data_IF_861402385984
#
_entry.id   IF_861402385984
#
_cell.length_a   1.000
_cell.length_b   1.000
_cell.length_c   1.000
_cell.angle_alpha   90.00
_cell.angle_beta   90.00
_cell.angle_gamma   90.00
#
_symmetry.space_group_name_H-M   'P 1'
#
loop_
_entity.id
_entity.type
_entity.pdbx_description
1 polymer ?
#
# COMPACT_ATOMS: atom_id res chain seq x y z
N UNK A 1 6.22 -0.94 30.15
CA UNK A 1 5.04 0.16 29.14
C UNK A 1 5.38 1.38 28.28
N UNK A 2 6.30 2.21 30.11
CA UNK A 2 7.10 3.56 29.00
C UNK A 2 8.16 3.84 28.10
N UNK A 3 8.83 2.26 28.14
CA UNK A 3 9.94 2.33 27.05
C UNK A 3 9.25 1.98 25.40
N UNK A 4 7.95 1.62 25.98
CA UNK A 4 7.39 1.20 24.33
C UNK A 4 7.01 2.07 23.95
N UNK A 5 6.20 2.78 24.44
CA UNK A 5 5.65 3.58 24.52
C UNK A 5 6.78 5.36 23.45
N UNK A 6 7.45 5.27 24.30
CA UNK A 6 8.70 6.44 23.88
C UNK A 6 9.47 5.39 22.69
N UNK A 7 9.37 4.09 22.04
CA UNK A 7 9.98 3.89 20.79
C UNK A 7 9.31 4.05 19.95
N UNK A 8 7.74 4.02 19.87
CA UNK A 8 6.87 4.12 19.07
C UNK A 8 6.83 5.59 18.47
N UNK A 9 6.91 6.49 19.65
CA UNK A 9 6.99 7.86 19.78
C UNK A 9 7.96 8.81 18.49
N UNK A 10 9.32 7.92 18.57
CA UNK A 10 10.75 7.80 17.50
C UNK A 10 10.44 7.75 16.82
N UNK A 11 9.86 6.45 16.67
CA UNK A 11 9.37 6.07 15.08
C UNK A 11 9.05 7.86 14.02
N UNK A 12 7.84 8.27 15.01
CA UNK A 12 7.58 10.13 14.26
C UNK A 12 6.35 8.98 13.26
N UNK A 13 5.65 8.07 13.78
CA UNK A 13 4.33 7.26 12.79
C UNK A 13 3.50 8.28 12.98
N UNK A 14 2.77 8.58 14.61
CA UNK A 14 1.67 9.30 14.97
C UNK A 14 2.32 10.07 16.39
N UNK A 15 2.33 11.66 14.92
CA UNK A 15 2.69 12.79 15.51
C UNK A 15 2.15 12.96 17.07
N UNK A 16 1.01 12.73 17.13
CA UNK A 16 0.14 13.19 18.74
C UNK A 16 1.04 12.56 19.87
N UNK A 17 2.10 11.28 19.16
CA UNK A 17 2.94 10.73 20.34
C UNK A 17 3.81 11.62 20.27
N UNK A 18 4.42 12.23 19.06
CA UNK A 18 5.45 13.33 19.69
C UNK A 18 6.86 13.67 20.77
N UNK A 19 5.30 14.50 21.65
CA UNK A 19 5.96 14.92 23.08
C UNK A 19 6.29 14.11 24.01
N UNK A 20 5.93 12.38 23.71
CA UNK A 20 6.41 11.32 24.69
C UNK A 20 8.19 10.75 24.48
N UNK A 21 8.14 11.08 22.91
CA UNK A 21 9.58 10.87 22.03
C UNK A 21 10.81 11.20 23.19
N UNK A 22 10.71 12.17 23.93
CA UNK A 22 11.61 12.83 24.51
C UNK A 22 12.36 11.90 26.10
N UNK A 23 13.75 11.95 25.88
CA UNK A 23 14.20 11.34 26.97
C UNK A 23 15.29 12.26 27.92
N UNK A 24 14.94 11.92 29.22
CA UNK A 24 16.03 12.90 30.10
C UNK A 24 17.30 12.33 29.59
N UNK A 25 18.17 13.34 30.15
CA UNK A 25 19.57 13.17 30.52
C UNK A 25 19.95 12.18 30.61
N UNK A 26 18.98 11.06 31.40
CA UNK A 26 19.86 9.89 31.93
C UNK A 26 18.69 8.60 31.00
N UNK A 27 18.80 8.97 29.53
CA UNK A 27 17.58 8.32 28.95
C UNK A 27 16.32 8.04 29.35
N UNK A 28 15.86 8.50 30.52
CA UNK A 28 14.44 7.83 30.81
C UNK A 28 13.30 8.91 30.64
N UNK A 29 12.53 8.38 29.98
CA UNK A 29 10.88 8.50 29.41
C UNK A 29 10.04 8.91 30.05
N UNK A 30 10.67 10.01 30.92
CA UNK A 30 9.49 10.67 31.85
C UNK A 30 7.97 11.31 31.57
N UNK A 31 8.19 11.78 30.40
CA UNK A 31 6.82 11.81 29.98
C UNK A 31 5.74 10.40 29.24
N UNK A 32 6.16 9.89 29.10
CA UNK A 32 5.46 9.03 29.00
C UNK A 32 5.47 8.06 30.33
N UNK A 33 6.04 7.96 31.11
CA UNK A 33 5.96 7.07 32.31
C UNK A 33 5.16 8.07 33.14
N UNK A 34 5.10 9.20 32.72
CA UNK A 34 3.70 9.93 33.78
C UNK A 34 2.32 9.62 33.21
N UNK A 35 2.43 9.20 31.49
CA UNK A 35 1.03 9.11 30.60
C UNK A 35 0.90 7.37 31.32
N UNK A 36 1.58 6.69 31.55
CA UNK A 36 1.34 5.18 32.23
C UNK A 36 0.65 5.38 33.72
N UNK A 37 1.52 5.94 34.17
CA UNK A 37 1.07 6.29 35.71
C UNK A 37 -0.50 6.73 35.61
N UNK A 38 -0.85 7.72 35.40
CA UNK A 38 -2.19 8.19 34.60
C UNK A 38 -3.11 7.00 34.80
N UNK A 39 -2.79 6.55 33.33
CA UNK A 39 -3.56 5.39 33.15
C UNK A 39 -3.75 4.23 34.01
N UNK A 40 -2.46 4.01 35.20
CA UNK A 40 -2.38 2.76 35.65
C UNK A 40 -3.33 3.23 36.68
N UNK A 41 -3.25 4.49 37.53
CA UNK A 41 -4.25 5.17 38.28
C UNK A 41 -5.86 4.68 38.12
N UNK A 42 -6.17 5.24 36.62
CA UNK A 42 -7.34 4.91 36.72
C UNK A 42 -8.11 3.69 36.46
N UNK A 43 -6.78 2.60 36.56
CA UNK A 43 -7.18 1.06 36.71
C UNK A 43 -7.63 0.64 38.34
N UNK A 44 -6.92 1.13 39.01
CA UNK A 44 -6.40 1.27 40.39
C UNK A 44 -8.14 1.78 41.04
N UNK A 45 -8.70 3.18 40.66
CA UNK A 45 -9.78 3.62 40.88
C UNK A 45 -10.93 3.24 40.91
N UNK A 46 -10.95 1.59 39.74
CA UNK A 46 -12.09 0.83 39.27
C UNK A 46 -12.24 -0.20 41.28
N UNK A 47 -10.96 -0.15 41.29
CA UNK A 47 -10.94 -1.13 43.12
C UNK A 47 -11.40 -2.51 42.50
N UNK A 48 -12.32 -3.00 41.96
CA UNK A 48 -12.42 -4.20 41.62
C UNK A 48 -11.57 -5.11 40.61
N UNK A 49 -11.04 -6.08 40.97
CA UNK A 49 -10.08 -6.85 39.92
C UNK A 49 -10.83 -7.68 38.95
N UNK A 50 -12.31 -7.95 39.36
CA UNK A 50 -13.01 -8.94 38.33
C UNK A 50 -13.51 -8.02 37.07
N UNK A 51 -13.49 -6.52 37.49
CA UNK A 51 -13.78 -5.64 36.01
C UNK A 51 -12.55 -5.41 35.00
N UNK A 52 -11.31 -5.12 35.66
CA UNK A 52 -10.07 -5.51 35.26
C UNK A 52 -9.41 -5.93 34.05
N UNK A 53 -9.68 -7.23 34.79
CA UNK A 53 -9.21 -8.71 34.20
C UNK A 53 -9.78 -8.65 33.09
N UNK A 54 -11.28 -8.83 32.47
CA UNK A 54 -11.49 -9.21 30.94
C UNK A 54 -10.95 -7.38 30.22
N UNK A 55 -10.69 -6.33 30.76
CA UNK A 55 -10.14 -4.97 29.87
C UNK A 55 -8.89 -5.54 29.58
N UNK A 56 -7.65 -6.13 30.72
CA UNK A 56 -6.75 -6.54 29.96
C UNK A 56 -6.62 -7.60 29.36
N UNK A 57 -7.10 -8.71 29.21
CA UNK A 57 -7.29 -9.75 28.83
C UNK A 57 -7.59 -10.02 27.08
N UNK A 58 -8.67 -8.47 26.86
CA UNK A 58 -9.00 -7.99 25.31
C UNK A 58 -7.59 -7.24 24.70
N UNK A 59 -7.14 -6.63 25.61
CA UNK A 59 -6.07 -5.99 24.98
C UNK A 59 -4.85 -6.82 24.61
N UNK A 60 -4.39 -7.99 25.28
CA UNK A 60 -3.53 -9.15 24.80
C UNK A 60 -4.22 -10.19 23.85
N UNK A 61 -5.16 -10.37 24.35
CA UNK A 61 -5.96 -11.14 23.01
C UNK A 61 -6.12 -10.83 21.78
N UNK A 62 -6.43 -9.27 21.44
CA UNK A 62 -5.74 -8.89 20.16
C UNK A 62 -4.55 -7.92 19.76
N UNK A 63 -3.55 -8.16 20.45
CA UNK A 63 -2.15 -8.17 20.48
C UNK A 63 -1.48 -9.54 19.68
N UNK A 64 -2.60 -10.63 20.52
CA UNK A 64 -2.09 -12.03 19.93
C UNK A 64 -2.73 -12.01 18.66
N UNK A 65 -3.72 -12.14 18.13
CA UNK A 65 -4.54 -11.94 17.34
C UNK A 65 -3.59 -11.45 16.05
N UNK A 66 -3.65 -10.36 16.23
CA UNK A 66 -2.49 -9.03 15.13
C UNK A 66 -1.04 -9.28 14.45
N UNK A 67 -0.59 -10.36 15.84
CA UNK A 67 0.66 -10.59 15.47
C UNK A 67 0.60 -11.96 14.99
N UNK A 68 -0.25 -12.85 14.51
CA UNK A 68 -0.49 -13.95 14.17
C UNK A 68 -1.40 -13.76 12.88
N UNK A 69 -1.93 -13.01 12.99
CA UNK A 69 -2.60 -12.79 11.51
C UNK A 69 -1.59 -12.26 10.82
N UNK A 70 -0.86 -10.74 11.01
CA UNK A 70 0.02 -10.47 10.42
C UNK A 70 1.27 -11.48 9.77
N UNK A 71 1.72 -12.69 10.77
CA UNK A 71 2.21 -13.45 10.35
C UNK A 71 1.89 -14.48 9.13
N UNK A 72 0.54 -14.81 9.11
CA UNK A 72 -0.56 -15.54 8.10
C UNK A 72 -0.88 -14.98 6.74
N UNK A 73 -0.61 -13.44 6.85
CA UNK A 73 -0.85 -12.98 5.86
C UNK A 73 0.40 -12.49 5.08
N UNK A 74 1.74 -12.08 5.53
CA UNK A 74 2.80 -12.06 5.21
C UNK A 74 3.28 -13.33 4.38
N UNK A 75 2.86 -13.95 4.74
CA UNK A 75 3.18 -15.68 4.16
C UNK A 75 2.38 -16.10 3.27
N UNK A 76 0.96 -15.56 3.26
CA UNK A 76 -0.20 -15.47 2.10
C UNK A 76 0.37 -14.75 0.87
N UNK A 77 0.55 -14.08 1.10
CA UNK A 77 0.94 -13.17 0.19
C UNK A 77 2.46 -12.86 -0.35
N UNK A 78 3.46 -13.56 0.11
CA UNK A 78 4.26 -13.70 -0.28
C UNK A 78 5.27 -12.54 0.17
N UNK A 79 5.54 -11.58 0.90
CA UNK A 79 5.75 -10.45 1.17
C UNK A 79 7.24 -10.69 1.10
N UNK A 80 7.74 -9.78 0.26
CA UNK A 80 9.31 -9.66 -0.60
C UNK A 80 10.78 -9.84 0.83
N UNK A 81 10.20 -9.15 1.46
CA UNK A 81 10.99 -9.68 2.96
C UNK A 81 10.78 -10.59 3.80
N UNK A 82 9.62 -11.31 3.73
CA UNK A 82 9.35 -12.30 4.48
C UNK A 82 9.93 -13.70 4.59
N UNK A 83 10.91 -14.36 5.31
CA UNK A 83 11.19 -15.29 4.89
C UNK A 83 11.73 -16.16 6.30
N UNK A 84 10.62 -16.82 6.99
CA UNK A 84 10.59 -17.48 8.42
C UNK A 84 11.76 -18.83 8.65
N UNK A 85 12.93 -18.90 9.39
CA UNK A 85 13.35 -19.30 8.92
C UNK A 85 13.18 -20.35 9.86
N UNK A 86 12.46 -20.58 11.09
CA UNK A 86 11.90 -21.32 12.20
C UNK A 86 11.46 -23.02 11.48
N UNK A 87 11.99 -23.99 11.81
CA UNK A 87 11.20 -25.17 11.41
C UNK A 87 10.04 -25.69 11.60
N UNK A 88 9.76 -25.08 12.51
CA UNK A 88 8.24 -26.14 12.98
C UNK A 88 7.18 -24.41 12.39
N UNK A 89 7.24 -23.35 11.98
CA UNK A 89 6.59 -22.48 11.54
C UNK A 89 5.71 -22.73 10.39
N UNK A 90 4.42 -22.73 10.76
CA UNK A 90 3.86 -23.13 9.63
C UNK A 90 2.60 -22.03 9.67
N UNK A 91 1.99 -21.40 8.06
CA UNK A 91 1.32 -19.95 7.90
C UNK A 91 -0.28 -20.21 8.78
N UNK A 92 -0.43 -22.09 8.77
CA UNK A 92 -1.62 -22.37 9.55
C UNK A 92 -2.12 -22.44 10.39
N UNK A 93 -0.69 -22.64 11.46
CA UNK A 93 -0.37 -22.65 12.56
C UNK A 93 -1.13 -20.71 13.41
N UNK A 94 -0.12 -20.27 12.78
CA UNK A 94 -0.37 -18.47 13.04
C UNK A 94 -2.11 -18.42 12.56
N UNK A 95 -2.62 -18.95 11.84
CA UNK A 95 -3.99 -18.96 11.11
C UNK A 95 -5.07 -18.98 12.41
N UNK A 96 -4.68 -20.54 12.50
CA UNK A 96 -5.50 -21.18 13.91
C UNK A 96 -5.09 -20.28 15.21
N UNK A 97 -4.11 -19.43 15.55
CA UNK A 97 -3.77 -19.02 16.78
C UNK A 97 -4.86 -17.82 16.77
N UNK A 98 -4.82 -17.13 15.29
CA UNK A 98 -5.14 -15.59 15.29
C UNK A 98 -7.35 -16.24 15.36
N UNK A 99 -7.62 -17.35 14.65
CA UNK A 99 -9.04 -17.42 14.99
C UNK A 99 -9.38 -17.62 16.30
N UNK A 100 -8.53 -18.43 17.54
CA UNK A 100 -9.06 -19.14 18.47
C UNK A 100 -8.40 -17.55 19.38
N UNK A 101 -7.86 -16.69 18.90
CA UNK A 101 -7.97 -15.11 20.05
C UNK A 101 -9.06 -14.55 19.49
N UNK A 102 -9.69 -14.69 18.39
CA UNK A 102 -11.14 -13.69 18.27
C UNK A 102 -12.04 -14.53 18.77
N UNK A 103 -12.28 -15.94 18.55
CA UNK A 103 -13.16 -16.57 18.86
C UNK A 103 -13.14 -16.41 20.71
N UNK A 104 -12.25 -16.39 21.04
CA UNK A 104 -12.39 -16.08 22.46
C UNK A 104 -12.46 -14.56 23.28
N UNK A 105 -11.90 -13.58 22.29
CA UNK A 105 -12.33 -12.41 22.53
C UNK A 105 -13.82 -12.44 22.56
N UNK A 106 -14.67 -12.70 21.27
CA UNK A 106 -16.03 -12.54 21.31
C UNK A 106 -16.99 -13.12 22.20
N UNK A 107 -16.48 -14.86 23.00
CA UNK A 107 -16.98 -15.75 23.65
C UNK A 107 -17.16 -14.86 25.17
N UNK A 108 -16.15 -13.55 25.36
CA UNK A 108 -15.88 -13.12 26.65
C UNK A 108 -16.65 -11.98 26.85
N UNK A 109 -16.37 -10.96 25.75
CA UNK A 109 -17.78 -10.20 25.40
C UNK A 109 -17.56 -9.37 23.84
N UNK A 110 -18.76 -9.94 23.41
CA UNK A 110 -18.79 -9.14 21.59
C UNK A 110 -19.20 -7.34 21.64
N UNK A 111 -19.20 -7.06 22.85
CA UNK A 111 -19.36 -5.55 22.09
C UNK A 111 -18.01 -4.87 22.86
N UNK A 112 -17.37 -5.54 23.72
CA UNK A 112 -16.00 -4.77 23.59
C UNK A 112 -15.50 -5.19 22.90
N UNK A 113 -14.92 -6.59 22.14
CA UNK A 113 -14.48 -7.04 21.00
C UNK A 113 -14.65 -5.84 19.79
N UNK A 114 -15.47 -5.90 19.73
CA UNK A 114 -16.05 -5.24 18.33
C UNK A 114 -15.69 -3.38 18.25
N UNK A 115 -15.82 -2.70 19.91
CA UNK A 115 -15.53 -1.92 20.10
C UNK A 115 -13.95 -1.82 19.74
N UNK A 116 -13.61 -2.36 20.24
CA UNK A 116 -11.75 -2.92 20.13
C UNK A 116 -11.21 -2.81 19.13
N UNK A 117 -11.79 -3.98 18.25
CA UNK A 117 -11.38 -3.86 16.86
C UNK A 117 -11.36 -2.64 15.90
N UNK A 118 -12.86 -2.16 16.01
CA UNK A 118 -13.01 -0.86 15.40
C UNK A 118 -12.33 0.09 15.91
N UNK A 119 -11.50 0.78 17.17
CA UNK A 119 -10.29 1.64 16.98
C UNK A 119 -8.84 1.06 16.66
N UNK A 120 -8.76 -0.02 16.89
CA UNK A 120 -7.74 -0.71 16.20
C UNK A 120 -7.63 -0.57 14.65
N UNK A 121 -8.75 -0.75 13.53
CA UNK A 121 -8.87 -0.49 12.68
C UNK A 121 -8.31 1.03 12.07
N UNK A 122 -9.08 1.94 12.97
CA UNK A 122 -8.94 3.15 13.07
C UNK A 122 -7.72 3.57 13.20
N UNK A 123 -6.81 2.77 14.06
CA UNK A 123 -5.50 3.48 14.10
C UNK A 123 -4.36 3.02 13.11
N UNK A 124 -4.45 1.92 12.41
CA UNK A 124 -4.01 0.71 11.53
C UNK A 124 -4.21 1.88 10.67
N UNK A 125 -5.54 1.99 9.84
CA UNK A 125 -5.65 3.33 8.67
C UNK A 125 -4.97 4.31 8.80
N UNK A 126 -5.13 5.21 10.43
CA UNK A 126 -4.59 6.24 10.52
C UNK A 126 -2.78 6.32 9.83
N UNK A 127 -2.38 5.27 10.81
CA UNK A 127 -0.65 4.47 10.23
C UNK A 127 -0.31 4.67 8.99
N UNK A 128 -0.93 4.12 7.81
CA UNK A 128 -1.24 3.96 6.68
C UNK A 128 -1.16 5.53 5.94
N UNK A 129 -2.29 6.07 6.28
CA UNK A 129 -1.97 7.37 6.10
C UNK A 129 -1.27 8.00 6.09
N UNK A 130 -0.63 8.44 7.66
CA UNK A 130 0.51 9.18 7.61
C UNK A 130 1.84 8.93 6.88
N UNK A 131 1.89 7.26 6.98
CA UNK A 131 3.19 6.69 5.95
C UNK A 131 2.94 7.08 4.47
N UNK A 132 2.04 7.15 4.41
CA UNK A 132 1.95 7.23 2.64
C UNK A 132 1.97 8.52 2.44
N UNK A 133 1.60 10.25 3.44
CA UNK A 133 2.10 11.17 3.51
C UNK A 133 3.59 11.64 3.80
N UNK A 134 4.01 10.70 4.48
CA UNK A 134 5.27 11.20 4.81
C UNK A 134 6.33 10.27 3.50
N UNK A 135 6.08 9.25 2.40
CA UNK A 135 6.86 8.14 1.59
C UNK A 135 6.54 9.42 0.59
N UNK A 136 5.67 9.64 0.45
CA UNK A 136 4.94 10.22 -0.88
C UNK A 136 4.27 11.78 -1.35
N UNK A 137 4.21 12.27 -0.46
CA UNK A 137 3.86 14.27 -0.42
C UNK A 137 2.37 14.14 -0.15
N UNK A 138 1.61 13.23 -0.54
CA UNK A 138 0.61 13.61 -0.47
C UNK A 138 -0.51 11.69 -0.51
N UNK A 139 -0.93 12.01 1.51
CA UNK A 139 -1.40 10.55 1.73
C UNK A 139 -2.35 10.08 0.69
N UNK A 140 -3.66 10.22 -0.21
CA UNK A 140 -4.17 9.10 -0.36
C UNK A 140 -3.71 9.06 -1.85
N UNK A 141 -2.83 9.50 -2.50
CA UNK A 141 -1.72 9.20 -4.19
C UNK A 141 -0.47 8.17 -3.36
N UNK A 142 -0.38 8.59 -2.56
CA UNK A 142 0.87 7.55 -1.23
C UNK A 142 0.47 6.14 -1.40
N UNK A 143 -1.03 6.13 -1.04
CA UNK A 143 -1.87 4.73 -0.86
C UNK A 143 -1.40 4.15 -1.84
N UNK A 144 -2.36 4.48 -3.03
CA UNK A 144 -2.19 3.88 -4.50
C UNK A 144 -0.69 3.80 -4.73
N UNK A 145 0.44 4.38 -4.69
CA UNK A 145 1.59 4.20 -5.36
C UNK A 145 1.93 3.12 -4.38
N UNK A 146 1.78 3.09 -2.45
CA UNK A 146 2.30 2.12 -1.88
C UNK A 146 1.63 1.06 -2.30
N UNK A 147 0.54 0.26 -2.46
CA UNK A 147 -0.31 -0.24 -3.31
C UNK A 147 0.40 -1.18 -4.80
N UNK A 148 0.17 0.24 -5.75
CA UNK A 148 1.36 -0.32 -7.00
C UNK A 148 2.42 -0.96 -6.90
N UNK A 149 3.18 -0.40 -5.90
CA UNK A 149 4.67 -0.82 -6.25
C UNK A 149 4.76 -2.23 -5.25
N UNK A 150 4.21 -2.51 -4.54
CA UNK A 150 3.85 -3.91 -3.71
C UNK A 150 3.56 -4.90 -4.60
N UNK A 151 2.74 -4.49 -5.59
CA UNK A 151 2.23 -5.53 -6.61
C UNK A 151 3.36 -5.94 -7.57
N UNK A 152 3.98 -4.39 -7.77
CA UNK A 152 4.90 -4.73 -8.84
C UNK A 152 5.85 -5.54 -8.52
N UNK A 153 6.66 -5.63 -7.24
CA UNK A 153 7.57 -6.14 -6.86
C UNK A 153 7.22 -7.65 -6.37
N UNK A 154 6.07 -8.61 -6.22
CA UNK A 154 5.84 -9.04 -6.30
C UNK A 154 5.33 -10.16 -7.62
N UNK A 155 4.97 -9.08 -8.54
CA UNK A 155 4.93 -9.61 -9.98
C UNK A 155 6.48 -9.89 -9.85
N UNK A 156 7.73 -9.87 -9.80
CA UNK A 156 8.66 -9.94 -9.88
C UNK A 156 9.50 -11.24 -9.75
N UNK A 157 8.92 -11.51 -8.25
CA UNK A 157 9.50 -12.67 -7.84
C UNK A 157 8.85 -13.78 -8.18
N UNK A 158 7.97 -14.05 -9.22
CA UNK A 158 6.97 -15.02 -9.52
C UNK A 158 7.77 -16.10 -11.01
N UNK A 159 7.88 -16.90 -11.42
CA UNK A 159 7.97 -17.50 -12.27
C UNK A 159 6.97 -16.80 -13.88
N UNK A 160 8.03 -16.63 -15.15
CA UNK A 160 6.49 -16.26 -15.84
C UNK A 160 6.10 -17.26 -16.26
N UNK A 161 4.71 -17.20 -16.66
CA UNK A 161 3.40 -18.08 -16.75
C UNK A 161 3.85 -18.44 -18.71
N UNK A 162 3.93 -19.72 -18.05
CA UNK A 162 4.63 -20.35 -19.72
C UNK A 162 3.58 -20.93 -20.51
N UNK A 163 2.18 -21.86 -19.84
CA UNK A 163 0.80 -22.05 -20.01
C UNK A 163 -0.31 -21.48 -20.23
N UNK A 164 -0.21 -20.81 -20.15
CA UNK A 164 -1.69 -19.27 -20.12
C UNK A 164 -1.26 -17.76 -20.94
N UNK A 165 -0.75 -18.16 -22.27
CA UNK A 165 -0.84 -16.43 -22.72
C UNK A 165 -1.72 -15.82 -22.66
N UNK A 166 -1.24 -14.38 -22.47
CA UNK A 166 -2.65 -13.70 -22.53
C UNK A 166 -1.61 -12.04 -22.79
N UNK A 167 -2.70 -11.45 -24.49
CA UNK A 167 -1.44 -10.28 -24.56
C UNK A 167 -1.91 -9.44 -24.28
N UNK A 168 -0.78 -8.96 -23.89
CA UNK A 168 -0.58 -7.64 -23.47
C UNK A 168 0.07 -6.46 -24.57
N UNK A 169 -0.75 -5.45 -25.00
CA UNK A 169 -0.44 -5.07 -26.51
C UNK A 169 0.08 -3.15 -26.17
N UNK A 170 1.23 -3.59 -27.37
CA UNK A 170 1.80 -1.86 -27.21
C UNK A 170 1.35 -1.62 -28.62
N UNK A 171 0.55 -0.59 -28.38
CA UNK A 171 -0.26 0.00 -29.69
C UNK A 171 0.53 1.27 -30.07
N UNK A 172 1.76 1.06 -31.04
CA UNK A 172 2.11 2.15 -31.58
C UNK A 172 1.78 3.14 -32.58
N UNK A 173 1.40 4.14 -32.38
CA UNK A 173 0.24 5.31 -32.61
C UNK A 173 1.21 6.26 -33.39
N UNK A 174 1.23 6.85 -34.73
CA UNK A 174 1.60 7.59 -35.81
C UNK A 174 1.05 8.81 -34.90
N UNK A 175 1.76 9.89 -35.09
CA UNK A 175 0.89 11.26 -35.09
C UNK A 175 1.01 12.25 -36.47
N UNK A 176 0.03 12.95 -36.86
CA UNK A 176 0.01 13.56 -37.86
C UNK A 176 0.91 15.10 -37.82
N UNK A 177 1.08 16.21 -38.31
CA UNK A 177 1.65 17.61 -38.26
C UNK A 177 1.40 18.26 -36.91
N UNK A 178 0.18 17.95 -36.76
CA UNK A 178 -0.80 18.74 -35.87
C UNK A 178 -0.92 17.82 -34.46
N UNK A 179 0.27 17.44 -34.26
CA UNK A 179 0.36 16.53 -32.93
C UNK A 179 -1.18 15.27 -32.52
N UNK A 180 -1.63 15.00 -33.64
CA UNK A 180 -2.98 14.18 -33.55
C UNK A 180 -2.72 12.77 -33.78
N UNK A 181 -3.26 11.59 -33.22
CA UNK A 181 -3.31 10.73 -33.57
C UNK A 181 -3.65 10.22 -35.08
N UNK A 182 -2.61 9.97 -36.29
CA UNK A 182 -3.57 9.97 -37.53
C UNK A 182 -4.24 8.46 -37.63
N UNK A 183 -4.10 7.45 -36.99
CA UNK A 183 -4.84 6.28 -37.12
C UNK A 183 -5.68 6.20 -35.77
N UNK A 184 -6.38 6.65 -35.27
CA UNK A 184 -7.46 6.43 -34.04
C UNK A 184 -8.27 4.88 -34.11
N UNK A 185 -8.39 4.06 -35.36
CA UNK A 185 -8.92 3.07 -35.29
C UNK A 185 -8.40 1.95 -35.07
N UNK A 186 -6.91 2.20 -34.92
CA UNK A 186 -6.01 1.27 -33.88
C UNK A 186 -6.00 0.94 -32.39
N UNK A 187 -6.92 2.46 -32.32
CA UNK A 187 -6.87 2.18 -30.27
C UNK A 187 -8.57 1.93 -30.64
N UNK A 188 -9.05 2.14 -31.14
CA UNK A 188 -10.58 1.33 -30.89
C UNK A 188 -10.42 -0.01 -31.30
N UNK A 189 -9.76 -1.02 -32.37
CA UNK A 189 -8.97 -2.62 -32.67
C UNK A 189 -8.75 -2.90 -31.31
N UNK A 190 -7.91 -2.47 -30.29
CA UNK A 190 -7.20 -2.56 -28.94
C UNK A 190 -8.12 -2.59 -27.82
N UNK A 191 -8.87 -1.61 -27.96
CA UNK A 191 -10.32 -1.52 -27.24
C UNK A 191 -11.13 -3.16 -27.43
N UNK A 192 -11.62 -3.40 -28.50
CA UNK A 192 -12.04 -4.52 -29.09
C UNK A 192 -11.34 -5.67 -28.17
N UNK A 193 -9.89 -6.47 -29.09
CA UNK A 193 -9.26 -7.06 -28.57
C UNK A 193 -9.36 -7.54 -26.98
N UNK A 194 -9.24 -7.04 -26.33
CA UNK A 194 -8.94 -6.89 -24.75
C UNK A 194 -10.37 -6.08 -23.96
N UNK A 195 -11.15 -6.03 -24.55
CA UNK A 195 -12.62 -5.86 -23.93
C UNK A 195 -12.57 -5.04 -21.86
N UNK A 196 -11.59 -4.40 -22.53
CA UNK A 196 -11.10 -3.51 -21.12
C UNK A 196 -10.61 -4.58 -19.89
N UNK A 197 -9.73 -5.43 -20.54
CA UNK A 197 -8.89 -6.31 -19.57
C UNK A 197 -7.27 -6.48 -19.83
N UNK A 198 -6.31 -7.01 -19.09
CA UNK A 198 -5.23 -6.41 -18.82
C UNK A 198 -4.39 -5.64 -19.12
N UNK A 199 -2.96 -5.54 -19.37
CA UNK A 199 -2.47 -4.01 -19.80
C UNK A 199 -2.36 -3.68 -21.17
N UNK A 200 -2.80 -2.77 -21.70
CA UNK A 200 -2.48 -2.19 -23.31
C UNK A 200 -1.88 -0.13 -22.98
N UNK A 201 -0.60 -0.30 -23.46
CA UNK A 201 -0.22 0.94 -23.36
C UNK A 201 0.09 1.42 -24.98
N UNK A 202 -0.52 2.54 -24.90
CA UNK A 202 -0.14 3.37 -26.49
C UNK A 202 1.10 4.47 -26.63
N UNK A 203 1.98 4.10 -27.20
CA UNK A 203 2.89 4.65 -27.25
C UNK A 203 3.08 5.42 -28.65
N UNK A 204 3.67 6.78 -28.60
CA UNK A 204 4.03 7.34 -30.00
C UNK A 204 5.16 8.26 -29.85
N UNK A 205 5.80 8.56 -31.03
CA UNK A 205 6.89 8.99 -31.08
C UNK A 205 7.01 10.06 -31.68
N UNK A 206 7.55 11.35 -31.37
CA UNK A 206 7.96 12.76 -31.73
C UNK A 206 9.57 12.77 -32.04
N UNK A 207 9.75 13.29 -33.50
CA UNK A 207 11.10 13.28 -34.24
C UNK A 207 11.29 14.46 -34.32
N UNK A 208 12.19 15.06 -33.14
CA UNK A 208 12.80 16.08 -32.55
C UNK A 208 13.89 16.24 -31.63
N UNK A 209 14.11 17.11 -30.63
CA UNK A 209 15.21 17.54 -29.99
C UNK A 209 14.40 17.53 -28.63
N UNK A 210 14.30 17.14 -27.42
CA UNK A 210 13.24 16.49 -26.53
C UNK A 210 13.47 17.53 -25.66
N UNK A 211 14.69 18.72 -25.40
CA UNK A 211 14.67 19.86 -25.08
C UNK A 211 13.40 21.29 -25.19
N UNK A 212 13.77 21.20 -26.80
CA UNK A 212 12.73 21.83 -27.58
C UNK A 212 11.15 21.48 -28.21
N UNK A 213 10.87 20.37 -27.69
CA UNK A 213 9.71 19.69 -27.70
C UNK A 213 8.54 19.13 -26.59
N UNK A 214 9.92 19.42 -25.66
CA UNK A 214 9.00 18.98 -24.25
C UNK A 214 7.06 19.17 -23.82
N UNK A 215 7.20 20.97 -24.60
CA UNK A 215 5.58 20.98 -24.17
C UNK A 215 4.71 20.27 -25.08
N UNK A 216 4.69 20.48 -26.45
CA UNK A 216 4.55 19.57 -27.37
C UNK A 216 4.37 18.17 -27.23
N UNK A 217 5.44 17.50 -27.01
CA UNK A 217 5.27 15.93 -25.78
C UNK A 217 4.24 15.81 -25.12
N UNK A 218 4.05 16.43 -24.06
CA UNK A 218 3.19 16.38 -23.30
C UNK A 218 1.64 16.82 -23.63
N UNK A 219 1.58 17.87 -24.65
CA UNK A 219 0.29 18.13 -25.11
C UNK A 219 -0.40 16.68 -26.02
N UNK A 220 0.76 16.21 -26.79
CA UNK A 220 0.42 14.66 -27.23
C UNK A 220 -0.06 13.60 -25.92
N UNK A 221 0.58 13.70 -25.51
CA UNK A 221 0.49 12.55 -24.12
C UNK A 221 -1.05 12.70 -23.47
N UNK A 222 -1.67 14.17 -23.35
CA UNK A 222 -2.35 14.62 -22.98
C UNK A 222 -3.62 14.13 -23.94
N UNK A 223 -3.23 14.42 -25.37
CA UNK A 223 -4.75 14.17 -26.70
C UNK A 223 -4.48 12.51 -26.88
N UNK A 224 -3.62 12.15 -26.75
CA UNK A 224 -3.68 10.20 -26.42
C UNK A 224 -4.20 10.25 -25.12
N UNK A 225 -4.17 10.79 -24.37
CA UNK A 225 -5.09 9.99 -23.19
C UNK A 225 -6.48 10.64 -23.28
N UNK A 226 -6.75 11.40 -24.09
CA UNK A 226 -8.25 11.91 -24.69
C UNK A 226 -8.52 10.58 -25.50
N UNK A 227 -8.33 10.48 -26.57
CA UNK A 227 -8.45 9.45 -27.69
C UNK A 227 -8.74 7.75 -26.92
N UNK A 228 -7.96 7.85 -25.53
CA UNK A 228 -8.21 6.07 -24.89
C UNK A 228 -9.63 6.20 -24.14
N UNK A 229 -9.69 7.68 -23.20
CA UNK A 229 -10.63 7.77 -22.72
C UNK A 229 -12.55 7.35 -23.96
N UNK A 230 -11.96 8.47 -25.03
CA UNK A 230 -13.19 8.18 -26.19
C UNK A 230 -13.63 6.86 -26.67
N UNK A 231 -12.33 6.04 -26.73
CA UNK A 231 -12.06 4.94 -26.92
C UNK A 231 -12.71 3.70 -26.14
N UNK A 232 -12.98 4.17 -24.89
CA UNK A 232 -13.40 3.24 -23.68
C UNK A 232 -11.71 2.16 -23.63
N UNK A 233 -10.70 2.37 -23.84
CA UNK A 233 -9.57 2.19 -23.39
C UNK A 233 -8.89 2.23 -22.09
N UNK A 234 -9.07 0.88 -21.25
CA UNK A 234 -8.33 1.07 -20.18
C UNK A 234 -6.52 0.79 -20.58
N UNK A 235 -5.58 1.86 -20.42
CA UNK A 235 -4.56 1.96 -20.57
C UNK A 235 -3.79 2.97 -20.27
N UNK A 236 -2.39 3.16 -20.40
CA UNK A 236 -1.66 4.15 -20.54
C UNK A 236 -1.29 4.51 -21.61
N UNK A 237 -0.77 6.05 -21.46
CA UNK A 237 -0.61 6.37 -22.94
C UNK A 237 1.13 7.08 -22.52
N UNK A 238 2.03 7.07 -24.06
CA UNK A 238 3.11 7.40 -23.40
C UNK A 238 4.05 8.09 -25.04
N UNK A 239 4.62 9.23 -24.68
CA UNK A 239 4.61 9.78 -26.11
C UNK A 239 6.89 10.37 -25.38
N UNK A 240 7.70 9.77 -26.62
CA UNK A 240 8.49 10.06 -26.59
C UNK A 240 9.55 10.33 -27.72
N UNK A 241 9.93 11.71 -27.37
CA UNK A 241 11.36 12.02 -28.10
C UNK A 241 12.12 12.12 -28.90
N UNK A 242 12.50 11.64 -30.11
CA UNK A 242 13.95 11.34 -30.10
C UNK A 242 14.27 11.65 -31.99
N UNK A 243 15.34 11.75 -31.81
CA UNK A 243 16.04 12.49 -33.28
C UNK A 243 15.73 11.22 -34.20
N UNK A 244 15.33 10.24 -34.07
CA UNK A 244 15.03 9.44 -35.64
C UNK A 244 13.63 8.62 -34.85
N UNK A 245 12.69 8.53 -35.77
CA UNK A 245 11.36 7.64 -35.59
C UNK A 245 11.86 6.04 -35.19
N UNK A 246 12.69 5.59 -36.07
CA UNK A 246 13.23 4.38 -35.79
C UNK A 246 13.84 3.69 -34.97
N UNK A 247 14.69 5.06 -34.41
CA UNK A 247 15.81 4.26 -33.22
C UNK A 247 14.25 4.26 -32.10
N UNK A 248 14.05 5.54 -32.22
CA UNK A 248 13.03 6.08 -31.16
C UNK A 248 11.56 4.82 -30.95
N UNK A 249 11.53 3.97 -31.81
CA UNK A 249 10.75 2.74 -32.06
C UNK A 249 11.41 1.61 -31.09
N UNK A 250 12.70 1.41 -31.46
CA UNK A 250 13.42 0.15 -30.98
C UNK A 250 14.08 0.21 -29.43
N UNK A 251 13.45 1.79 -29.12
CA UNK A 251 13.63 1.74 -27.72
C UNK A 251 12.21 1.72 -26.62
N UNK A 252 11.46 1.57 -27.18
CA UNK A 252 9.98 1.30 -26.92
C UNK A 252 9.26 -0.32 -26.81
#
# INVERSE_FOLDING_TARGET
APRLLQAIAKDGVIPVLNPMAVSSSRGEPVRALLLTAFISELGILIGNLDYIAPILTMFFLMCYMFVNLACTLQSLLRTPNWRPRFRYYHWSLSLIGASLCLVVMFLSSWYYALMAMGIAGVVYKYIEYRGAEKEWGDGLRGLALSAARFSLLRLEEGPPHTKNWRPQVLVLCKLNNDYLPKHRKMITFASQLKAGKGLTIVASVLEGDYQKMAAEAQASKQGLKRVLQDERVKGFAEVVVGNSVVSSIGHL
#
